data_IF_504515329401
#
_entry.id   IF_504515329401
#
_cell.length_a   1.000
_cell.length_b   1.000
_cell.length_c   1.000
_cell.angle_alpha   90.00
_cell.angle_beta   90.00
_cell.angle_gamma   90.00
#
_symmetry.space_group_name_H-M   'P 1'
#
loop_
_entity.id
_entity.type
_entity.pdbx_description
1 polymer ?
#
# COMPACT_ATOMS: atom_id res chain seq x y z
N UNK A 1 11.55 34.34 -12.54
CA UNK A 1 11.69 32.95 -12.92
C UNK A 1 11.29 32.24 -11.95
N UNK A 2 12.16 32.54 -10.75
CA UNK A 2 11.79 31.27 -9.57
C UNK A 2 10.17 30.85 -9.24
N UNK A 3 9.69 31.94 -9.13
CA UNK A 3 8.03 31.77 -8.92
C UNK A 3 7.24 30.47 -9.66
N UNK A 4 7.87 30.55 -11.05
CA UNK A 4 7.53 29.93 -11.91
C UNK A 4 8.05 27.71 -12.25
N UNK A 5 9.09 28.15 -10.86
CA UNK A 5 9.55 26.44 -10.41
C UNK A 5 8.95 26.05 -9.44
N UNK A 6 8.49 27.03 -8.40
CA UNK A 6 7.62 26.15 -7.45
C UNK A 6 6.66 26.35 -7.42
N UNK A 7 5.58 26.62 -8.76
CA UNK A 7 4.38 26.43 -9.47
C UNK A 7 4.45 24.98 -10.33
N UNK A 8 5.73 24.47 -11.20
CA UNK A 8 5.73 23.39 -12.04
C UNK A 8 5.63 22.59 -10.86
N UNK A 9 6.82 22.64 -9.76
CA UNK A 9 7.20 21.37 -8.54
C UNK A 9 5.92 21.08 -7.92
N UNK A 10 5.33 22.26 -7.54
CA UNK A 10 3.97 22.23 -6.78
C UNK A 10 3.00 21.00 -7.36
N UNK A 11 2.81 21.57 -8.46
CA UNK A 11 1.67 20.94 -9.58
C UNK A 11 2.18 19.30 -9.76
N UNK A 12 3.18 18.77 -10.15
CA UNK A 12 4.03 17.56 -10.23
C UNK A 12 4.28 16.80 -9.17
N UNK A 13 4.06 17.20 -8.16
CA UNK A 13 4.40 16.88 -6.08
C UNK A 13 2.67 16.38 -6.27
N UNK A 14 1.69 17.61 -6.82
CA UNK A 14 0.20 17.32 -6.64
C UNK A 14 -0.43 15.73 -7.29
N UNK A 15 -0.07 15.71 -8.41
CA UNK A 15 0.03 14.65 -9.58
C UNK A 15 0.44 13.82 -9.18
N UNK A 16 1.59 13.44 -8.34
CA UNK A 16 2.31 12.03 -6.93
C UNK A 16 1.62 11.74 -6.36
N UNK A 17 0.64 12.49 -5.59
CA UNK A 17 0.06 12.38 -4.57
C UNK A 17 -1.33 11.87 -4.22
N UNK A 18 -1.53 11.77 -6.01
CA UNK A 18 -3.03 10.86 -6.22
C UNK A 18 -3.23 10.00 -5.06
N UNK A 19 -4.26 9.77 -4.47
CA UNK A 19 -4.09 7.74 -3.80
C UNK A 19 -4.75 7.46 -5.03
N UNK A 20 -3.89 5.78 -5.56
CA UNK A 20 -4.40 5.30 -6.49
C UNK A 20 -6.28 4.95 -5.57
N UNK A 21 -7.01 5.21 -6.89
CA UNK A 21 -8.48 5.08 -6.60
C UNK A 21 -8.41 2.84 -6.75
N UNK A 22 -7.82 2.59 -5.27
CA UNK A 22 -8.19 1.39 -5.48
C UNK A 22 -9.51 1.20 -5.34
N UNK A 23 -9.75 0.66 -5.98
CA UNK A 23 -11.60 0.12 -6.14
C UNK A 23 -11.45 -0.04 -5.02
N UNK A 24 -12.42 0.13 -4.32
CA UNK A 24 -13.02 0.20 -2.78
C UNK A 24 -14.15 -1.34 -2.99
N UNK A 25 -13.30 -2.30 -3.22
CA UNK A 25 -14.16 -3.55 -3.18
C UNK A 25 -15.20 -3.93 -1.85
N UNK A 26 -16.41 -3.68 -2.33
CA UNK A 26 -17.28 -2.99 -1.51
C UNK A 26 -17.13 -4.15 -0.37
N UNK A 27 -17.73 -3.10 1.18
CA UNK A 27 -17.99 -3.55 1.87
C UNK A 27 -19.10 -4.28 2.61
N UNK A 28 -19.00 -5.75 2.66
CA UNK A 28 -20.27 -6.53 2.52
C UNK A 28 -19.98 -7.99 2.56
N UNK A 29 -18.56 -8.45 3.08
CA UNK A 29 -18.66 -9.52 3.62
C UNK A 29 -18.41 -10.40 4.72
N UNK A 30 -19.92 -10.14 5.65
CA UNK A 30 -19.53 -10.90 6.96
C UNK A 30 -19.06 -12.34 6.80
N UNK A 31 -17.50 -12.14 7.49
CA UNK A 31 -17.08 -13.60 7.27
C UNK A 31 -17.25 -13.73 8.94
N UNK A 32 -18.35 -14.88 8.61
CA UNK A 32 -18.55 -15.79 9.51
C UNK A 32 -17.50 -16.56 9.81
N UNK A 33 -16.72 -16.47 11.41
CA UNK A 33 -15.69 -16.95 12.04
C UNK A 33 -15.39 -18.75 11.87
N UNK A 34 -16.72 -19.36 11.45
CA UNK A 34 -16.53 -20.76 12.11
C UNK A 34 -17.04 -21.66 10.99
N UNK A 35 -16.87 -22.03 9.72
CA UNK A 35 -17.36 -22.45 8.88
C UNK A 35 -16.33 -22.88 7.25
N UNK A 36 -15.41 -22.21 7.23
CA UNK A 36 -14.78 -22.40 6.13
C UNK A 36 -14.08 -23.33 5.30
N UNK A 37 -14.30 -24.75 6.31
CA UNK A 37 -13.96 -25.85 5.42
C UNK A 37 -14.65 -27.23 6.27
N UNK A 38 -16.02 -26.71 6.55
CA UNK A 38 -16.83 -27.58 6.84
C UNK A 38 -17.77 -28.67 5.58
N UNK A 39 -17.05 -29.86 6.05
CA UNK A 39 -17.05 -30.84 4.77
C UNK A 39 -16.08 -30.69 3.84
N UNK A 40 -15.43 -30.33 3.63
CA UNK A 40 -13.78 -30.94 3.06
C UNK A 40 -13.18 -32.31 4.27
N UNK A 41 -12.29 -32.91 3.18
CA UNK A 41 -12.05 -34.09 3.43
C UNK A 41 -10.28 -34.12 3.87
N UNK A 42 -9.99 -32.51 4.32
CA UNK A 42 -8.62 -32.70 4.87
C UNK A 42 -8.66 -32.88 6.28
N UNK A 43 -7.67 -33.48 6.80
CA UNK A 43 -7.37 -33.71 8.36
C UNK A 43 -7.10 -32.78 9.38
N UNK A 44 -7.13 -32.80 10.31
CA UNK A 44 -7.55 -32.29 11.89
C UNK A 44 -6.39 -30.86 11.72
N UNK A 45 -5.07 -31.34 11.18
CA UNK A 45 -4.07 -31.16 11.43
C UNK A 45 -3.60 -29.89 10.06
N UNK A 46 -4.46 -30.03 8.96
CA UNK A 46 -4.14 -29.62 7.61
C UNK A 46 -5.47 -28.18 7.88
N UNK A 47 -6.16 -28.71 8.71
CA UNK A 47 -7.35 -27.47 9.12
C UNK A 47 -6.78 -26.22 9.81
N UNK A 48 -5.97 -26.84 10.68
CA UNK A 48 -5.31 -25.91 11.90
C UNK A 48 -4.16 -25.19 10.90
N UNK A 49 -3.26 -25.87 10.05
CA UNK A 49 -1.86 -25.09 9.23
C UNK A 49 -3.01 -24.41 8.71
N UNK A 50 -3.71 -24.65 7.99
CA UNK A 50 -4.28 -23.13 7.07
C UNK A 50 -4.80 -21.75 7.94
N UNK A 51 -5.74 -22.79 9.03
CA UNK A 51 -6.11 -21.37 9.79
C UNK A 51 -4.89 -20.92 10.40
N UNK A 52 -3.82 -20.87 11.09
CA UNK A 52 -2.54 -20.55 11.53
C UNK A 52 -2.09 -19.66 10.15
N UNK A 53 -2.18 -20.07 8.83
CA UNK A 53 -1.77 -19.24 7.89
C UNK A 53 -2.60 -17.97 7.13
N UNK A 54 -3.69 -18.36 7.16
CA UNK A 54 -5.18 -17.20 7.26
C UNK A 54 -5.08 -16.29 8.33
N UNK A 55 -4.71 -16.90 9.77
CA UNK A 55 -4.82 -15.65 10.88
C UNK A 55 -3.48 -14.73 10.27
N UNK A 56 -2.38 -14.96 9.90
CA UNK A 56 -1.40 -14.06 9.43
C UNK A 56 -1.52 -13.49 8.14
N UNK A 57 -2.43 -14.11 7.47
CA UNK A 57 -2.86 -13.17 6.27
C UNK A 57 -3.91 -12.06 6.66
N UNK A 58 -4.54 -12.10 7.93
CA UNK A 58 -5.26 -10.87 7.85
C UNK A 58 -4.69 -10.24 8.57
N UNK A 59 -3.78 -10.37 9.34
CA UNK A 59 -2.80 -9.63 10.50
C UNK A 59 -2.38 -8.92 9.72
N UNK A 60 -1.49 -9.03 8.49
CA UNK A 60 -0.99 -8.18 7.65
C UNK A 60 -2.16 -7.39 6.51
N UNK A 61 -3.21 -8.26 5.99
CA UNK A 61 -4.20 -7.05 5.58
C UNK A 61 -4.61 -5.79 6.67
N UNK A 62 -4.78 -5.88 8.21
CA UNK A 62 -4.73 -4.93 8.88
C UNK A 62 -3.55 -3.84 8.96
N UNK A 63 -2.63 -5.06 9.13
CA UNK A 63 -1.29 -3.30 9.37
C UNK A 63 -1.13 -2.84 7.66
N UNK A 64 -1.42 -3.87 6.77
CA UNK A 64 -1.16 -2.85 5.25
C UNK A 64 -2.60 -1.90 4.98
N UNK A 65 -3.92 -2.11 6.09
CA UNK A 65 -4.68 -0.59 5.93
C UNK A 65 -4.39 0.13 7.14
N UNK A 66 -3.22 0.01 7.81
CA UNK A 66 -2.95 1.02 9.46
C UNK A 66 -2.07 1.90 8.59
N UNK A 67 -0.95 1.25 7.63
CA UNK A 67 0.17 1.80 6.73
C UNK A 67 -0.69 2.63 5.41
N UNK A 68 -1.65 2.30 4.76
CA UNK A 68 -2.17 2.90 4.10
C UNK A 68 -2.73 4.37 4.55
N UNK A 69 -3.22 4.29 6.07
CA UNK A 69 -4.21 5.24 6.75
C UNK A 69 -2.76 6.65 6.95
N UNK A 70 -1.81 5.92 7.28
CA UNK A 70 -0.29 6.74 7.63
C UNK A 70 -0.32 7.57 6.22
N UNK A 71 -0.37 6.51 4.90
CA UNK A 71 0.26 6.88 3.93
C UNK A 71 -0.74 8.18 3.28
N UNK A 72 -1.81 8.20 3.64
CA UNK A 72 -3.03 8.97 2.97
C UNK A 72 -2.93 10.21 3.86
N UNK A 73 -2.54 10.26 5.58
CA UNK A 73 -2.31 11.46 5.96
C UNK A 73 -1.16 12.70 6.10
N UNK A 74 0.20 11.14 5.62
CA UNK A 74 1.27 12.42 5.09
C UNK A 74 0.92 12.98 3.74
N UNK A 75 -0.02 12.38 2.63
CA UNK A 75 -0.34 13.05 1.14
C UNK A 75 -1.19 14.05 1.64
N UNK A 76 -1.99 14.23 2.79
CA UNK A 76 -2.46 15.13 2.72
C UNK A 76 -2.07 16.65 3.46
N UNK A 77 -1.31 15.79 4.59
CA UNK A 77 -0.42 17.26 5.00
C UNK A 77 0.58 17.60 4.23
N UNK A 78 1.27 16.92 3.12
CA UNK A 78 1.90 17.60 2.28
C UNK A 78 1.24 18.26 1.02
N UNK A 79 -0.07 18.14 0.49
CA UNK A 79 -0.67 18.84 -0.25
C UNK A 79 -1.33 19.80 0.31
N UNK A 80 -1.66 19.94 1.93
CA UNK A 80 -2.08 21.03 2.92
C UNK A 80 -0.16 22.05 3.08
N UNK A 81 0.47 21.67 2.80
CA UNK A 81 2.02 22.30 2.61
C UNK A 81 2.13 22.84 2.05
N UNK A 82 2.34 22.28 0.18
CA UNK A 82 2.59 23.01 -0.74
C UNK A 82 1.11 23.77 -1.07
N UNK A 83 0.03 23.64 -0.71
CA UNK A 83 -1.01 25.01 -0.72
C UNK A 83 -0.55 26.29 0.10
N UNK A 84 -0.23 26.34 1.25
CA UNK A 84 0.22 27.16 2.00
C UNK A 84 1.57 28.05 1.26
N UNK A 85 2.71 27.26 0.67
CA UNK A 85 3.75 27.71 0.33
C UNK A 85 3.56 28.51 -1.37
N UNK A 86 2.17 27.89 -2.09
CA UNK A 86 1.70 28.65 -3.13
C UNK A 86 1.01 29.93 -2.79
N UNK A 87 -0.20 30.19 -1.31
CA UNK A 87 -0.28 30.74 -1.65
C UNK A 87 0.70 32.02 -0.08
N UNK A 88 1.69 32.03 0.14
CA UNK A 88 2.50 32.55 0.83
C UNK A 88 3.89 33.59 0.08
N UNK A 89 3.23 32.64 -1.18
CA UNK A 89 3.96 33.36 -2.27
C UNK A 89 6.00 33.67 -2.54
N UNK A 90 6.36 32.24 -1.08
CA UNK A 90 7.57 32.20 -1.31
C UNK A 90 8.42 31.06 -1.82
N UNK A 91 9.26 31.01 -2.38
CA UNK A 91 10.62 30.33 -3.44
C UNK A 91 10.58 29.36 -2.74
N UNK A 92 11.17 27.90 -2.81
CA UNK A 92 11.82 27.07 -2.45
C UNK A 92 13.39 27.45 -2.93
N UNK A 93 14.23 27.11 -2.20
CA UNK A 93 15.92 26.90 -2.59
C UNK A 93 15.87 25.92 -3.32
N UNK A 94 16.78 26.12 -4.91
CA UNK A 94 17.14 24.87 -5.66
C UNK A 94 17.49 23.81 -5.49
N UNK A 95 18.13 24.15 -4.00
CA UNK A 95 18.21 22.89 -3.47
C UNK A 95 17.23 21.97 -3.27
N UNK A 96 16.25 22.70 -2.44
CA UNK A 96 15.08 22.08 -1.63
C UNK A 96 14.46 21.25 -2.65
N UNK A 97 14.35 22.01 -4.13
CA UNK A 97 13.59 21.85 -5.24
C UNK A 97 13.92 20.29 -5.97
N UNK A 98 15.86 20.48 -6.20
CA UNK A 98 16.08 19.29 -6.72
C UNK A 98 15.66 17.83 -5.74
N UNK A 99 15.85 17.58 -4.18
CA UNK A 99 15.75 16.96 -3.49
C UNK A 99 14.34 16.77 -3.42
N UNK A 100 13.34 17.43 -3.51
CA UNK A 100 11.57 17.27 -3.52
C UNK A 100 11.43 16.18 -5.18
N UNK A 101 12.45 16.63 -6.06
CA UNK A 101 12.30 16.12 -6.91
C UNK A 101 12.83 14.68 -7.23
N UNK A 102 13.75 14.09 -6.24
CA UNK A 102 14.44 13.12 -6.59
C UNK A 102 13.25 12.23 -5.62
N UNK A 103 12.72 12.49 -4.47
CA UNK A 103 11.90 12.26 -3.15
C UNK A 103 10.54 11.52 -4.57
N UNK A 104 10.40 12.95 -5.44
CA UNK A 104 9.25 12.11 -5.96
C UNK A 104 9.47 11.03 -7.00
N UNK A 105 10.79 11.14 -7.79
CA UNK A 105 10.52 10.28 -8.33
C UNK A 105 10.99 8.62 -7.81
N UNK A 106 11.34 8.53 -6.59
CA UNK A 106 11.34 7.49 -5.63
C UNK A 106 10.05 7.08 -5.23
N UNK A 107 9.17 8.02 -4.81
CA UNK A 107 7.71 7.98 -4.67
C UNK A 107 6.73 7.10 -5.74
N UNK A 108 7.24 7.67 -7.32
CA UNK A 108 6.61 7.02 -8.24
C UNK A 108 6.92 5.92 -8.78
N UNK A 109 7.97 5.56 -8.34
CA UNK A 109 8.81 3.64 -8.51
C UNK A 109 7.76 3.03 -7.16
N UNK A 110 8.08 3.48 -6.25
CA UNK A 110 7.52 2.61 -5.09
C UNK A 110 6.02 2.15 -5.30
N UNK A 111 4.91 3.48 -5.70
CA UNK A 111 3.66 3.43 -6.16
C UNK A 111 3.71 1.81 -7.08
N UNK A 112 4.40 1.90 -8.15
CA UNK A 112 4.45 0.79 -9.26
C UNK A 112 4.37 -0.31 -8.69
N UNK A 113 5.38 -0.41 -7.74
CA UNK A 113 5.59 -1.51 -7.29
C UNK A 113 4.68 -2.25 -6.10
N UNK A 114 4.09 -1.40 -5.30
CA UNK A 114 2.80 -1.65 -4.61
C UNK A 114 1.37 -1.74 -5.34
N UNK A 115 1.28 -1.20 -6.28
CA UNK A 115 1.02 -1.91 -7.44
C UNK A 115 0.51 -2.85 -7.98
N UNK A 116 1.81 -3.24 -8.45
CA UNK A 116 2.00 -4.84 -8.73
C UNK A 116 2.01 -5.73 -7.46
N UNK A 117 2.28 -5.79 -6.48
CA UNK A 117 1.92 -6.64 -5.40
C UNK A 117 0.89 -6.52 -5.04
N UNK A 118 -0.27 -5.88 -5.29
CA UNK A 118 -1.61 -5.86 -4.94
C UNK A 118 -2.19 -6.69 -5.86
N UNK A 119 -1.85 -6.56 -7.20
CA UNK A 119 -2.19 -7.29 -8.43
C UNK A 119 -1.95 -9.17 -8.08
N UNK A 120 -0.81 -8.88 -7.73
CA UNK A 120 0.00 -10.57 -7.31
C UNK A 120 -0.93 -10.95 -6.00
N UNK A 121 -1.17 -10.51 -5.43
CA UNK A 121 -2.14 -10.90 -3.97
C UNK A 121 -3.71 -11.37 -4.72
N UNK A 122 -4.44 -10.20 -5.28
CA UNK A 122 -5.71 -10.88 -6.31
C UNK A 122 -5.35 -12.14 -6.62
N UNK A 123 -4.50 -11.95 -7.72
CA UNK A 123 -4.33 -13.43 -8.28
C UNK A 123 -3.94 -14.52 -7.21
N UNK A 124 -3.17 -14.46 -6.53
CA UNK A 124 -3.02 -15.58 -5.52
C UNK A 124 -4.19 -15.85 -4.91
N UNK A 125 -4.96 -15.08 -4.64
CA UNK A 125 -6.48 -15.06 -3.71
C UNK A 125 -7.31 -16.07 -4.40
N UNK A 126 -7.53 -15.60 -5.48
CA UNK A 126 -8.46 -16.56 -6.89
C UNK A 126 -7.67 -17.93 -7.06
N UNK A 127 -6.42 -18.18 -7.59
CA UNK A 127 -5.51 -19.58 -6.92
C UNK A 127 -6.06 -20.12 -6.24
N UNK A 128 -5.84 -19.66 -4.77
CA UNK A 128 -6.37 -20.33 -3.28
C UNK A 128 -7.66 -20.51 -3.10
N UNK A 129 -8.57 -19.75 -3.92
CA UNK A 129 -10.17 -20.27 -3.60
C UNK A 129 -9.89 -21.32 -4.58
N UNK A 130 -10.25 -20.96 -6.19
CA UNK A 130 -9.62 -22.50 -6.98
C UNK A 130 -9.02 -23.74 -6.11
N UNK A 131 -8.07 -23.72 -5.09
CA UNK A 131 -7.67 -25.14 -4.92
C UNK A 131 -8.64 -25.35 -3.69
N UNK A 132 -9.32 -24.52 -3.40
CA UNK A 132 -10.12 -24.62 -2.31
C UNK A 132 -11.62 -25.59 -2.68
N UNK A 133 -11.92 -25.04 -3.78
CA UNK A 133 -12.68 -25.89 -4.43
C UNK A 133 -12.66 -27.36 -4.86
N UNK A 134 -11.64 -27.71 -5.20
CA UNK A 134 -10.93 -28.81 -5.74
C UNK A 134 -10.11 -29.30 -4.86
N UNK A 135 -10.68 -29.51 -3.43
CA UNK A 135 -10.18 -29.82 -2.31
C UNK A 135 -8.13 -30.25 -2.51
N UNK A 136 -7.63 -28.88 -2.74
CA UNK A 136 -6.26 -29.15 -3.34
C UNK A 136 -5.60 -28.62 -1.65
N UNK A 137 -5.34 -29.30 -1.24
CA UNK A 137 -4.05 -28.87 -0.18
C UNK A 137 -3.54 -28.29 -0.30
N UNK A 138 -2.42 -29.21 -0.92
CA UNK A 138 -0.90 -28.95 -1.10
C UNK A 138 -0.95 -27.41 -2.26
N UNK A 139 -2.17 -26.85 -3.02
CA UNK A 139 -2.20 -25.32 -3.43
C UNK A 139 -2.40 -25.22 -2.98
N UNK A 140 -3.42 -24.90 -1.67
CA UNK A 140 -3.95 -24.14 -0.95
C UNK A 140 -2.86 -23.71 0.21
N UNK A 141 -1.76 -24.31 0.50
CA UNK A 141 -0.72 -23.75 1.82
C UNK A 141 -0.07 -23.11 0.75
N UNK A 142 0.55 -23.48 -0.25
CA UNK A 142 1.41 -22.71 -1.27
C UNK A 142 1.41 -21.27 -1.69
N UNK A 143 -0.12 -21.40 -1.89
CA UNK A 143 -0.59 -20.15 -2.62
C UNK A 143 -1.33 -18.70 -0.78
N UNK A 144 -1.48 -19.74 0.18
CA UNK A 144 -1.09 -18.56 1.41
C UNK A 144 0.07 -18.63 1.56
N UNK A 145 1.13 -19.36 1.86
CA UNK A 145 2.16 -18.90 1.94
C UNK A 145 2.82 -18.11 0.89
N UNK A 146 2.71 -17.79 -0.32
CA UNK A 146 3.14 -16.70 -1.38
C UNK A 146 2.11 -16.09 -1.28
N UNK A 147 0.95 -15.55 -0.52
CA UNK A 147 0.16 -14.45 -0.24
C UNK A 147 0.42 -13.63 1.23
N UNK A 148 1.04 -14.59 2.24
CA UNK A 148 1.62 -13.91 3.33
C UNK A 148 3.46 -13.32 2.84
N UNK A 149 4.13 -13.69 1.91
CA UNK A 149 4.95 -13.39 1.49
C UNK A 149 5.30 -12.16 0.82
N UNK A 150 3.72 -11.93 -0.41
CA UNK A 150 3.46 -10.86 -1.08
C UNK A 150 3.50 -9.88 -0.28
N UNK A 151 2.26 -10.05 1.07
CA UNK A 151 1.82 -9.00 1.91
C UNK A 151 3.04 -8.48 2.65
N UNK A 152 4.03 -9.06 2.97
CA UNK A 152 4.91 -8.39 3.62
C UNK A 152 5.91 -7.91 2.69
N UNK A 153 6.09 -8.16 1.43
CA UNK A 153 6.90 -7.25 1.00
C UNK A 153 5.97 -5.81 0.50
N UNK A 154 4.33 -6.51 0.07
CA UNK A 154 4.03 -4.81 0.27
C UNK A 154 3.99 -3.83 1.60
N UNK A 155 3.75 -4.65 2.90
CA UNK A 155 3.59 -3.70 3.79
C UNK A 155 5.22 -2.98 4.00
N UNK A 156 6.30 -3.38 3.62
CA UNK A 156 7.30 -2.78 3.54
C UNK A 156 7.58 -1.55 2.16
N UNK A 157 6.92 -1.93 1.11
CA UNK A 157 7.09 -0.90 0.27
C UNK A 157 6.09 0.22 0.33
N UNK A 158 5.09 0.04 1.27
CA UNK A 158 3.98 0.77 2.04
C UNK A 158 4.82 1.63 2.49
N UNK A 159 5.94 1.39 3.23
CA UNK A 159 6.55 1.48 4.63
C UNK A 159 7.88 2.48 4.01
N UNK A 160 8.23 2.08 3.01
CA UNK A 160 9.39 3.03 2.19
C UNK A 160 8.44 4.22 1.53
N UNK A 161 7.28 3.67 0.92
CA UNK A 161 6.55 4.86 0.75
C UNK A 161 5.94 6.29 2.29
N UNK A 162 5.57 5.88 3.01
CA UNK A 162 5.76 6.75 4.32
C UNK A 162 7.21 7.40 4.58
N UNK A 163 8.55 6.66 4.63
CA UNK A 163 9.55 7.27 4.47
C UNK A 163 9.45 8.38 3.89
N UNK A 164 9.60 8.15 2.44
CA UNK A 164 9.78 9.08 1.58
C UNK A 164 8.49 10.37 1.79
N UNK A 165 7.95 9.99 1.89
CA UNK A 165 6.53 11.51 2.33
C UNK A 165 6.79 12.23 3.23
N UNK A 166 7.33 11.38 4.49
CA UNK A 166 7.71 12.10 5.99
C UNK A 166 8.88 13.15 5.34
N UNK A 167 9.88 12.42 4.71
CA UNK A 167 11.09 13.06 4.70
C UNK A 167 10.63 14.50 3.38
N UNK A 168 9.63 14.35 2.79
CA UNK A 168 9.20 15.27 1.92
C UNK A 168 8.55 16.63 2.41
N UNK A 169 7.78 15.88 3.95
CA UNK A 169 6.95 16.53 4.25
C UNK A 169 8.08 18.05 5.54
N UNK A 170 8.80 16.92 5.80
CA UNK A 170 9.88 18.05 6.57
C UNK A 170 10.62 18.85 5.87
N UNK A 171 11.58 18.46 4.51
CA UNK A 171 12.06 19.60 3.78
C UNK A 171 10.85 20.86 3.52
N UNK A 172 9.71 20.78 3.60
CA UNK A 172 8.14 21.48 3.22
C UNK A 172 8.47 22.62 4.91
N UNK A 173 8.85 21.76 5.85
CA UNK A 173 8.59 22.43 6.89
C UNK A 173 10.20 22.83 7.58
N UNK A 174 10.64 22.73 6.89
CA UNK A 174 12.13 23.22 7.53
C UNK A 174 12.62 24.73 6.69
N UNK A 175 12.13 24.95 5.52
CA UNK A 175 12.28 26.05 5.36
C UNK A 175 11.25 27.57 5.52
#
# INVERSE_FOLDING_TARGET
MKKITTFIIAAALLAALTIPAFAAAAPGGQTSADSGFAGSTLTKEERQQLAAQLRVVRQNHLEIKETSATNAQLRISLRTRIKELKESGESLPDETAAQLKKLQAQLQALRTEAGETLGDVRALSLAFRSCRLNDDFDGMTENLDTIVSTQASRIDVMGQMNTVLDEMNTLLSGN
#
